data_IF_563894715780
#
_entry.id   IF_563894715780
#
_cell.length_a   1.000
_cell.length_b   1.000
_cell.length_c   1.000
_cell.angle_alpha   90.00
_cell.angle_beta   90.00
_cell.angle_gamma   90.00
#
_symmetry.space_group_name_H-M   'P 1'
#
loop_
_entity.id
_entity.type
_entity.pdbx_description
1 polymer ?
#
# COMPACT_ATOMS: atom_id res chain seq x y z
N UNK A 1 20.84 13.62 6.04
CA UNK A 1 20.83 15.29 4.89
C UNK A 1 22.58 14.98 4.97
N UNK A 2 23.34 15.38 5.89
CA UNK A 2 24.55 15.73 5.19
C UNK A 2 25.81 14.84 4.16
N UNK A 3 25.15 13.65 4.64
CA UNK A 3 25.70 12.75 3.20
C UNK A 3 25.06 13.03 1.77
N UNK A 4 23.70 13.30 1.68
CA UNK A 4 23.06 13.29 0.18
C UNK A 4 23.27 15.10 -0.14
N UNK A 5 24.24 16.18 0.79
CA UNK A 5 24.69 16.98 0.22
C UNK A 5 25.79 16.81 -0.35
N UNK A 6 27.19 16.10 0.37
CA UNK A 6 28.01 15.76 0.08
C UNK A 6 27.90 15.19 -1.48
N UNK A 7 27.14 14.02 -1.51
CA UNK A 7 26.68 12.99 -2.93
C UNK A 7 26.53 13.93 -4.05
N UNK A 8 25.70 14.72 -4.17
CA UNK A 8 25.40 15.80 -4.64
C UNK A 8 26.17 16.61 -5.35
N UNK A 9 27.34 16.91 -4.69
CA UNK A 9 28.38 17.82 -5.35
C UNK A 9 29.13 17.49 -6.02
N UNK A 10 29.84 15.81 -5.50
CA UNK A 10 30.74 15.30 -6.48
C UNK A 10 30.09 13.51 -6.80
N UNK A 11 28.99 13.71 -7.66
CA UNK A 11 28.91 12.43 -7.92
C UNK A 11 29.37 10.93 -8.55
N UNK A 12 30.15 11.52 -9.51
CA UNK A 12 31.28 10.70 -9.79
C UNK A 12 32.43 10.35 -9.01
N UNK A 13 32.86 11.16 -8.36
CA UNK A 13 33.60 11.26 -7.00
C UNK A 13 32.95 9.62 -6.25
N UNK A 14 31.68 10.21 -5.29
CA UNK A 14 31.44 8.53 -4.76
C UNK A 14 31.00 7.49 -5.90
N UNK A 15 30.59 7.72 -7.00
CA UNK A 15 29.92 6.33 -7.49
C UNK A 15 31.70 5.75 -7.46
N UNK A 16 32.86 6.54 -7.96
CA UNK A 16 33.86 5.65 -8.11
C UNK A 16 33.93 4.75 -6.29
N UNK A 17 34.01 5.71 -5.35
CA UNK A 17 33.72 5.32 -4.02
C UNK A 17 33.02 4.20 -3.94
N UNK A 18 32.24 4.32 -3.92
CA UNK A 18 31.39 3.24 -4.25
C UNK A 18 31.28 1.67 -4.41
N UNK A 19 31.92 1.98 -6.15
CA UNK A 19 32.51 0.67 -6.79
C UNK A 19 33.74 -0.07 -6.17
N UNK A 20 35.01 0.88 -5.70
CA UNK A 20 35.73 0.46 -4.78
C UNK A 20 35.34 -0.04 -3.57
N UNK A 21 34.20 0.77 -2.86
CA UNK A 21 34.00 0.17 -1.08
C UNK A 21 32.85 -1.74 -2.06
N UNK A 22 32.06 -1.62 -2.73
CA UNK A 22 31.58 -2.79 -3.36
C UNK A 22 32.61 -4.21 -3.88
N UNK A 23 33.19 -3.54 -4.47
CA UNK A 23 34.68 -4.17 -4.72
C UNK A 23 35.44 -4.59 -3.37
N UNK A 24 35.50 -3.98 -2.80
CA UNK A 24 36.57 -4.46 -1.55
C UNK A 24 35.68 -5.69 -0.43
N UNK A 25 34.17 -5.20 -0.31
CA UNK A 25 33.27 -6.12 0.64
C UNK A 25 33.06 -7.19 -0.43
N UNK A 26 33.20 -7.55 -1.58
CA UNK A 26 32.92 -8.59 -2.35
C UNK A 26 34.35 -9.61 -1.97
N UNK A 27 35.66 -8.52 -2.16
CA UNK A 27 36.53 -9.40 -1.99
C UNK A 27 36.63 -9.93 -0.11
N UNK A 28 36.23 -8.92 0.66
CA UNK A 28 36.35 -8.63 2.28
C UNK A 28 35.34 -10.09 2.21
N UNK A 29 34.17 -10.12 1.76
CA UNK A 29 33.21 -11.47 1.38
C UNK A 29 33.92 -12.40 1.44
N UNK A 30 34.83 -12.27 0.59
CA UNK A 30 35.28 -14.00 -0.44
C UNK A 30 36.21 -14.42 1.42
N UNK A 31 36.95 -13.82 1.96
CA UNK A 31 38.34 -13.34 2.85
C UNK A 31 37.21 -14.01 4.35
N UNK A 32 36.47 -13.53 4.23
CA UNK A 32 35.41 -13.42 5.80
C UNK A 32 34.66 -14.89 5.66
N UNK A 33 34.07 -15.08 4.41
CA UNK A 33 33.13 -16.54 4.59
C UNK A 33 33.80 -17.58 5.34
N UNK A 34 35.16 -18.10 4.67
CA UNK A 34 35.65 -18.74 5.33
C UNK A 34 36.27 -18.70 6.57
N UNK A 35 36.48 -17.46 7.12
CA UNK A 35 37.27 -17.54 8.22
C UNK A 35 35.96 -17.33 9.29
N UNK A 36 34.87 -16.89 9.28
CA UNK A 36 33.82 -16.86 9.98
C UNK A 36 33.17 -18.23 10.10
N UNK A 37 33.15 -18.79 8.88
CA UNK A 37 32.64 -20.26 9.06
C UNK A 37 33.42 -21.15 9.62
N UNK A 38 34.70 -21.21 9.88
CA UNK A 38 35.75 -21.96 10.61
C UNK A 38 35.53 -21.65 12.26
N UNK A 39 35.57 -20.17 12.69
CA UNK A 39 35.40 -19.88 13.87
C UNK A 39 33.88 -19.89 14.12
N UNK A 40 32.99 -20.67 13.03
CA UNK A 40 31.59 -20.85 14.18
C UNK A 40 31.39 -22.30 14.15
N UNK A 41 32.52 -23.07 13.52
CA UNK A 41 32.76 -24.57 13.79
C UNK A 41 33.32 -24.79 14.67
N UNK A 42 34.80 -23.97 15.14
CA UNK A 42 35.06 -24.17 16.72
C UNK A 42 34.84 -23.67 17.64
N UNK A 43 33.95 -22.45 17.50
CA UNK A 43 32.53 -22.02 18.79
C UNK A 43 31.64 -23.40 19.24
N UNK A 44 30.90 -24.06 17.98
CA UNK A 44 30.04 -24.96 18.57
C UNK A 44 30.72 -25.89 18.84
N UNK A 45 32.10 -26.58 18.34
CA UNK A 45 33.01 -27.81 19.17
C UNK A 45 32.94 -27.14 20.48
N UNK A 46 33.59 -26.18 20.47
CA UNK A 46 33.93 -25.87 22.40
C UNK A 46 32.39 -25.81 22.97
N UNK A 47 31.56 -25.34 22.63
CA UNK A 47 30.01 -25.28 23.09
C UNK A 47 29.82 -26.89 23.67
N UNK A 48 29.79 -27.77 22.30
CA UNK A 48 29.23 -29.33 22.95
C UNK A 48 30.38 -29.73 23.74
N UNK A 49 31.95 -29.43 24.04
CA UNK A 49 33.22 -29.52 24.80
C UNK A 49 32.40 -29.23 25.86
N UNK A 50 32.32 -27.95 26.05
CA UNK A 50 31.52 -27.55 27.66
C UNK A 50 30.39 -28.18 27.87
N UNK A 51 29.42 -28.27 27.49
CA UNK A 51 28.20 -29.01 27.45
C UNK A 51 28.04 -30.25 28.57
N UNK A 52 29.16 -31.13 27.38
CA UNK A 52 29.60 -32.95 27.74
C UNK A 52 30.59 -32.68 28.98
N UNK A 53 31.42 -31.60 29.23
CA UNK A 53 32.30 -31.27 30.74
C UNK A 53 31.28 -31.18 31.84
N UNK A 54 30.30 -29.98 31.50
CA UNK A 54 29.80 -29.69 32.63
C UNK A 54 28.53 -30.99 32.86
N UNK A 55 28.10 -32.05 31.72
CA UNK A 55 27.08 -32.67 32.50
C UNK A 55 27.16 -34.24 32.25
N UNK A 56 28.54 -34.53 31.81
CA UNK A 56 29.27 -35.86 32.50
C UNK A 56 30.17 -36.18 33.35
N UNK A 57 31.13 -34.77 33.73
CA UNK A 57 31.75 -34.59 34.33
C UNK A 57 32.06 -34.07 35.77
N UNK A 58 31.91 -34.73 36.90
CA UNK A 58 31.82 -34.33 38.30
C UNK A 58 33.01 -32.96 38.19
N UNK A 59 32.63 -31.62 38.13
CA UNK A 59 33.82 -30.58 37.90
C UNK A 59 34.19 -29.76 39.24
N UNK A 60 34.93 -29.53 39.52
CA UNK A 60 34.91 -28.17 40.93
C UNK A 60 34.08 -27.16 40.59
N UNK A 61 34.11 -26.19 41.48
CA UNK A 61 33.34 -25.12 41.39
C UNK A 61 34.33 -24.20 40.35
N UNK A 62 35.85 -23.81 40.91
CA UNK A 62 36.65 -23.04 39.93
C UNK A 62 36.42 -23.15 38.56
N UNK A 63 36.73 -25.03 37.83
CA UNK A 63 36.92 -25.54 36.39
C UNK A 63 34.88 -25.17 35.84
N UNK A 64 33.60 -25.22 36.69
CA UNK A 64 32.53 -24.68 36.27
C UNK A 64 32.21 -22.82 35.74
N UNK A 65 32.58 -22.06 37.31
CA UNK A 65 32.66 -21.16 36.48
C UNK A 65 33.71 -20.47 35.54
N UNK A 66 34.91 -21.04 35.25
CA UNK A 66 35.64 -20.98 33.96
C UNK A 66 34.80 -21.15 32.72
N UNK A 67 34.02 -21.95 32.90
CA UNK A 67 33.57 -22.83 31.51
C UNK A 67 31.96 -21.64 31.38
N UNK A 68 31.92 -21.20 32.37
CA UNK A 68 30.59 -20.18 32.07
C UNK A 68 31.26 -18.91 31.32
N UNK A 69 32.34 -18.51 32.14
CA UNK A 69 33.24 -17.45 31.43
C UNK A 69 33.46 -17.41 30.13
N UNK A 70 33.93 -18.50 29.88
CA UNK A 70 34.44 -19.14 28.40
C UNK A 70 33.14 -18.76 27.42
N UNK A 71 31.92 -19.21 27.88
CA UNK A 71 30.29 -19.60 27.26
C UNK A 71 29.91 -18.47 26.93
N UNK A 72 30.25 -17.11 28.18
CA UNK A 72 29.75 -15.81 28.02
C UNK A 72 30.65 -15.02 27.09
N UNK A 73 32.13 -14.91 26.75
CA UNK A 73 32.77 -14.46 25.91
C UNK A 73 32.71 -14.92 24.45
N UNK A 74 32.71 -16.59 23.76
CA UNK A 74 32.00 -16.95 23.16
C UNK A 74 30.70 -16.35 22.55
N UNK A 75 29.47 -15.99 23.32
CA UNK A 75 28.44 -15.28 22.98
C UNK A 75 28.42 -13.88 23.03
N UNK A 76 29.60 -13.11 23.51
CA UNK A 76 29.55 -11.67 23.33
C UNK A 76 30.16 -12.10 21.74
N UNK A 77 31.10 -12.19 21.86
CA UNK A 77 31.91 -12.05 20.06
C UNK A 77 31.04 -12.68 18.78
N UNK A 78 30.05 -13.64 19.06
CA UNK A 78 29.01 -13.70 18.18
C UNK A 78 27.91 -12.32 17.95
N UNK A 79 27.59 -11.39 19.23
CA UNK A 79 26.97 -10.79 19.07
C UNK A 79 27.29 -9.43 18.15
N UNK A 80 28.77 -9.11 18.60
CA UNK A 80 29.57 -8.40 17.94
C UNK A 80 29.52 -8.41 16.29
N UNK A 81 29.78 -9.53 16.23
CA UNK A 81 30.02 -9.99 14.58
C UNK A 81 28.98 -10.00 13.83
N UNK A 82 27.53 -10.12 14.45
CA UNK A 82 26.33 -10.17 14.05
C UNK A 82 25.41 -8.70 13.81
N UNK A 83 25.99 -7.32 15.32
CA UNK A 83 25.77 -6.59 15.44
C UNK A 83 26.98 -5.94 13.90
N UNK A 84 27.58 -5.68 13.75
CA UNK A 84 29.10 -5.36 12.44
C UNK A 84 28.64 -5.97 11.41
N UNK A 85 28.05 -6.99 10.92
CA UNK A 85 26.75 -7.47 9.83
C UNK A 85 25.92 -6.24 9.58
N UNK A 86 24.84 -6.40 10.81
CA UNK A 86 23.90 -5.65 10.74
C UNK A 86 23.68 -4.09 10.51
N UNK A 87 24.62 -3.52 11.29
CA UNK A 87 25.35 -2.04 10.60
C UNK A 87 25.86 -1.36 9.21
N UNK A 88 26.29 -2.67 8.79
CA UNK A 88 26.87 -2.81 7.27
C UNK A 88 25.60 -2.94 6.86
N UNK A 89 24.31 -3.84 6.56
CA UNK A 89 23.33 -3.85 6.07
C UNK A 89 22.53 -2.50 5.99
N UNK A 90 22.08 -2.15 7.22
CA UNK A 90 21.75 -0.68 7.54
C UNK A 90 22.21 0.15 6.81
N UNK A 91 23.67 1.00 7.42
CA UNK A 91 24.10 1.71 6.44
C UNK A 91 23.57 1.88 5.18
N UNK A 92 24.01 0.61 4.21
CA UNK A 92 24.06 0.50 3.05
C UNK A 92 22.49 1.04 2.23
N UNK A 93 21.79 0.44 3.14
CA UNK A 93 20.28 1.42 2.52
C UNK A 93 19.86 2.36 2.92
N UNK A 94 20.56 3.12 4.06
CA UNK A 94 20.06 4.22 4.32
C UNK A 94 20.80 5.45 3.43
N UNK A 95 21.56 4.92 2.32
CA UNK A 95 22.16 5.67 1.25
C UNK A 95 21.43 5.65 0.07
N UNK A 96 20.75 4.67 -0.36
CA UNK A 96 19.63 4.93 -0.93
C UNK A 96 18.56 5.76 -0.82
N UNK A 97 17.76 5.67 0.26
CA UNK A 97 17.03 6.55 1.36
C UNK A 97 16.96 7.87 1.15
N UNK A 98 18.72 8.85 1.52
CA UNK A 98 19.21 9.88 1.46
C UNK A 98 19.28 10.09 0.55
N UNK A 99 19.73 9.69 -0.76
CA UNK A 99 19.74 10.15 -2.33
C UNK A 99 17.81 10.34 -2.86
N UNK A 100 17.20 9.30 -2.41
CA UNK A 100 16.08 9.16 -3.01
C UNK A 100 15.28 10.48 -2.36
N UNK A 101 15.21 11.15 -1.08
CA UNK A 101 14.48 11.92 -0.79
C UNK A 101 15.64 13.36 -0.52
N UNK A 102 16.69 13.26 -1.26
CA UNK A 102 17.76 14.47 -2.07
C UNK A 102 17.03 15.28 -3.00
N UNK A 103 17.29 16.55 -3.37
CA UNK A 103 17.00 17.01 -4.89
C UNK A 103 17.38 16.83 -5.63
N UNK A 104 17.50 15.61 -6.11
CA UNK A 104 18.26 14.61 -7.19
C UNK A 104 17.74 14.71 -8.46
N UNK A 105 16.28 15.30 -8.43
CA UNK A 105 15.58 15.54 -9.73
C UNK A 105 15.81 16.97 -10.24
N UNK A 106 16.31 17.89 -9.18
CA UNK A 106 16.71 19.38 -10.29
C UNK A 106 18.27 19.15 -10.40
N UNK A 107 18.98 17.81 -10.36
CA UNK A 107 20.22 18.19 -11.32
C UNK A 107 20.45 17.57 -12.76
N UNK A 108 21.35 18.26 -13.53
CA UNK A 108 21.69 17.66 -15.11
C UNK A 108 21.58 16.29 -15.18
N UNK A 109 20.83 16.14 -16.44
CA UNK A 109 20.52 14.68 -17.11
C UNK A 109 21.98 13.74 -16.90
N UNK A 110 23.17 14.30 -16.99
CA UNK A 110 24.31 13.16 -16.28
C UNK A 110 24.29 12.90 -15.45
N UNK A 111 24.12 13.63 -13.97
CA UNK A 111 24.03 13.47 -12.69
C UNK A 111 22.86 12.78 -11.89
N UNK A 112 21.96 12.76 -12.78
CA UNK A 112 20.70 12.01 -12.59
C UNK A 112 20.87 10.54 -12.99
N UNK A 113 21.14 10.35 -13.72
CA UNK A 113 21.77 8.79 -14.45
C UNK A 113 23.04 8.28 -13.24
N UNK A 114 23.66 8.95 -12.88
CA UNK A 114 24.57 8.25 -11.84
C UNK A 114 24.01 8.68 -10.61
N UNK A 115 23.56 9.18 -10.07
CA UNK A 115 22.30 9.31 -8.89
C UNK A 115 21.32 7.81 -9.26
N UNK A 116 20.87 7.52 -9.72
CA UNK A 116 20.09 6.76 -9.79
C UNK A 116 20.46 5.36 -9.98
N UNK A 117 21.14 5.19 -10.92
CA UNK A 117 22.45 4.56 -10.15
C UNK A 117 23.34 4.03 -9.15
N UNK A 118 23.07 4.86 -8.56
CA UNK A 118 23.57 4.80 -7.13
C UNK A 118 23.02 3.84 -6.47
N UNK A 119 21.21 4.84 -6.26
CA UNK A 119 19.72 4.56 -5.80
C UNK A 119 19.92 3.06 -6.21
N UNK A 120 20.03 2.48 -7.70
CA UNK A 120 19.62 1.11 -7.80
C UNK A 120 20.54 0.12 -7.17
N UNK A 121 21.83 0.44 -6.64
CA UNK A 121 23.47 -0.18 -6.47
C UNK A 121 23.00 -0.27 -4.86
N UNK A 122 22.49 1.31 -4.46
CA UNK A 122 22.28 0.94 -2.79
C UNK A 122 21.12 0.32 -1.75
N UNK A 123 20.21 0.15 -3.38
CA UNK A 123 18.50 -0.61 -2.69
C UNK A 123 19.32 -2.64 -2.72
N UNK A 124 20.80 -3.28 -3.21
CA UNK A 124 21.07 -4.28 -2.76
C UNK A 124 21.99 -4.30 -1.61
N UNK A 125 21.02 -4.69 -0.51
CA UNK A 125 22.43 -4.74 0.65
C UNK A 125 23.05 -5.76 0.69
N UNK A 126 24.96 -4.91 1.14
CA UNK A 126 25.70 -5.07 1.04
C UNK A 126 25.53 -6.80 2.36
N UNK A 127 25.80 -8.01 2.08
CA UNK A 127 25.45 -8.88 2.97
C UNK A 127 26.67 -9.87 2.94
N UNK A 128 27.04 -10.09 4.64
CA UNK A 128 28.06 -10.88 5.12
C UNK A 128 27.42 -12.50 4.62
N UNK A 129 28.04 -13.03 4.38
CA UNK A 129 27.59 -14.64 4.09
C UNK A 129 28.72 -15.49 4.98
N UNK A 130 27.79 -16.67 6.45
CA UNK A 130 28.57 -17.49 6.60
C UNK A 130 28.58 -18.67 5.76
N UNK A 131 29.71 -18.80 5.11
CA UNK A 131 30.10 -20.18 4.01
C UNK A 131 28.95 -19.86 3.07
N UNK A 132 28.89 -20.99 2.09
CA UNK A 132 27.92 -20.78 1.28
C UNK A 132 26.65 -20.62 1.28
N UNK A 133 25.88 -20.81 2.57
CA UNK A 133 24.90 -21.13 3.05
C UNK A 133 23.66 -20.62 3.29
N UNK A 134 24.61 -18.90 4.42
CA UNK A 134 23.64 -18.35 4.76
C UNK A 134 24.46 -16.64 5.24
N UNK A 135 23.61 -15.93 4.48
CA UNK A 135 23.87 -14.49 5.32
C UNK A 135 23.55 -14.30 6.98
N UNK A 136 24.69 -13.81 7.70
CA UNK A 136 24.28 -13.16 9.19
C UNK A 136 23.44 -12.53 9.42
N UNK A 137 22.31 -12.85 9.66
CA UNK A 137 21.46 -11.51 9.66
C UNK A 137 20.37 -11.79 10.94
N UNK A 138 19.89 -10.77 11.49
CA UNK A 138 18.68 -11.33 12.55
C UNK A 138 17.50 -11.82 11.54
N UNK A 139 17.22 -12.08 10.75
CA UNK A 139 16.58 -12.51 9.20
C UNK A 139 16.66 -14.30 9.15
N UNK A 140 17.78 -14.83 9.68
CA UNK A 140 17.98 -15.83 9.95
C UNK A 140 17.51 -16.30 11.08
N UNK A 141 17.80 -15.63 11.94
CA UNK A 141 16.59 -16.08 13.56
C UNK A 141 15.25 -16.48 12.77
N UNK A 142 14.73 -15.38 12.08
CA UNK A 142 13.62 -15.69 11.35
C UNK A 142 13.22 -16.88 10.53
N UNK A 143 14.57 -17.42 9.83
CA UNK A 143 14.61 -18.89 9.25
C UNK A 143 13.99 -19.89 10.48
N UNK A 144 14.16 -19.48 11.08
CA UNK A 144 13.37 -20.71 12.08
C UNK A 144 11.93 -20.69 11.85
N UNK A 145 11.41 -19.90 10.85
CA UNK A 145 9.90 -20.26 10.59
C UNK A 145 10.01 -21.54 9.80
N UNK A 146 10.86 -21.81 8.53
CA UNK A 146 11.33 -23.13 7.98
C UNK A 146 11.44 -23.90 8.78
N UNK A 147 12.42 -23.90 9.44
CA UNK A 147 12.91 -25.03 10.32
C UNK A 147 11.56 -24.98 11.44
N UNK A 148 10.99 -24.32 11.78
CA UNK A 148 9.67 -24.81 12.76
C UNK A 148 8.39 -25.12 11.79
N UNK A 149 8.32 -25.17 10.47
CA UNK A 149 7.28 -25.95 10.00
C UNK A 149 7.69 -26.53 9.44
N UNK A 150 9.07 -27.55 9.05
CA UNK A 150 10.01 -28.70 9.42
C UNK A 150 9.85 -29.22 10.41
N UNK A 151 9.92 -28.56 11.96
CA UNK A 151 9.68 -29.30 12.70
C UNK A 151 7.98 -29.73 13.14
N UNK A 152 7.49 -28.64 12.65
CA UNK A 152 5.88 -28.95 12.80
C UNK A 152 5.28 -30.61 11.71
N UNK A 153 6.18 -30.53 10.98
CA UNK A 153 6.03 -31.57 10.25
C UNK A 153 6.04 -32.89 10.66
N UNK A 154 7.70 -32.86 11.62
CA UNK A 154 7.95 -33.74 12.27
C UNK A 154 7.23 -33.61 13.97
N UNK A 155 6.87 -33.18 14.28
CA UNK A 155 6.55 -32.94 14.93
C UNK A 155 4.59 -33.44 15.45
N UNK A 156 3.93 -33.34 13.87
CA UNK A 156 2.94 -34.11 13.62
C UNK A 156 2.98 -35.38 13.09
N UNK A 157 4.32 -35.87 12.97
CA UNK A 157 4.72 -37.21 12.80
C UNK A 157 4.87 -38.03 14.19
N UNK A 158 5.42 -37.25 15.19
CA UNK A 158 5.65 -37.44 16.67
C UNK A 158 3.65 -37.42 17.40
N UNK A 159 2.89 -36.44 16.80
CA UNK A 159 1.56 -36.31 17.32
C UNK A 159 0.75 -38.04 16.92
N UNK A 160 0.78 -38.39 15.65
CA UNK A 160 0.71 -39.54 15.09
C UNK A 160 1.59 -41.16 15.17
N UNK A 161 2.54 -40.74 16.27
CA UNK A 161 3.14 -41.95 16.79
C UNK A 161 3.23 -41.54 18.76
N UNK A 162 2.18 -40.81 19.03
CA UNK A 162 1.95 -40.80 20.49
C UNK A 162 2.25 -41.53 20.79
N UNK A 163 2.67 -41.79 22.11
CA UNK A 163 2.82 -43.05 23.31
C UNK A 163 1.76 -43.84 23.66
N UNK A 164 0.99 -43.83 22.75
CA UNK A 164 -0.26 -44.89 22.98
C UNK A 164 0.36 -46.04 22.48
N UNK A 165 1.57 -46.37 21.68
CA UNK A 165 1.78 -47.24 21.23
C UNK A 165 2.61 -48.47 22.88
N UNK A 166 3.37 -47.84 23.40
CA UNK A 166 4.23 -47.88 24.78
C UNK A 166 3.30 -47.90 26.02
N UNK A 167 2.08 -46.46 25.92
CA UNK A 167 1.44 -46.74 27.34
C UNK A 167 0.76 -47.79 27.08
N UNK A 168 -0.02 -48.49 25.70
CA UNK A 168 -0.80 -49.77 25.81
C UNK A 168 0.04 -51.11 26.01
N UNK A 169 1.28 -50.93 25.86
CA UNK A 169 1.88 -52.48 26.40
C UNK A 169 2.42 -52.33 27.54
N UNK A 170 2.87 -50.76 27.95
CA UNK A 170 3.40 -50.79 29.19
C UNK A 170 1.87 -51.36 30.16
N UNK A 171 0.80 -50.92 29.64
CA UNK A 171 -0.48 -51.22 31.03
C UNK A 171 -0.63 -52.62 30.47
N UNK A 172 -0.81 -53.09 29.62
CA UNK A 172 -0.59 -54.60 29.43
C UNK A 172 0.18 -55.45 30.37
N UNK A 173 1.76 -55.05 31.03
CA UNK A 173 2.44 -55.33 31.62
C UNK A 173 1.89 -55.08 33.46
N UNK A 174 1.37 -54.14 33.34
CA UNK A 174 0.55 -53.70 34.93
C UNK A 174 -0.69 -54.39 35.17
N UNK A 175 -1.61 -55.03 34.18
CA UNK A 175 -2.54 -55.74 34.11
C UNK A 175 -2.37 -57.04 34.58
N UNK A 176 -1.24 -57.78 34.51
CA UNK A 176 -0.10 -58.69 34.62
C UNK A 176 0.07 -58.83 35.47
N UNK A 177 -0.08 -57.84 36.49
CA UNK A 177 0.05 -58.06 38.09
C UNK A 177 1.53 -57.99 38.74
N UNK A 178 2.77 -57.12 37.65
CA UNK A 178 4.08 -56.93 37.82
C UNK A 178 4.55 -56.46 39.30
N UNK A 179 5.59 -56.83 39.71
CA UNK A 179 5.81 -55.99 41.27
C UNK A 179 6.03 -54.60 41.40
N UNK A 180 6.08 -54.11 40.39
CA UNK A 180 6.65 -52.54 39.87
C UNK A 180 5.71 -51.90 39.46
N UNK A 181 4.37 -52.63 38.65
CA UNK A 181 3.03 -51.86 38.63
C UNK A 181 2.82 -50.60 39.03
N UNK A 182 2.93 -50.58 40.13
CA UNK A 182 2.40 -48.70 40.58
C UNK A 182 2.97 -47.96 40.35
N UNK A 183 4.54 -48.03 40.13
CA UNK A 183 5.52 -47.45 39.69
C UNK A 183 5.43 -47.45 38.22
N UNK A 184 5.46 -47.78 37.79
CA UNK A 184 5.19 -48.06 35.94
C UNK A 184 3.57 -46.85 35.86
N UNK A 185 2.41 -46.92 36.47
CA UNK A 185 1.61 -46.29 36.46
C UNK A 185 1.94 -44.85 36.74
N UNK A 186 2.36 -44.33 37.72
CA UNK A 186 2.93 -43.72 38.07
C UNK A 186 3.95 -42.81 37.40
N UNK A 187 4.92 -43.46 36.71
CA UNK A 187 5.64 -43.03 35.51
C UNK A 187 5.22 -42.62 34.08
N UNK A 188 4.03 -43.55 33.69
CA UNK A 188 3.14 -43.02 32.61
C UNK A 188 2.08 -41.65 33.00
N UNK A 189 1.50 -42.14 34.27
CA UNK A 189 0.88 -40.59 34.40
C UNK A 189 1.38 -39.27 34.61
N UNK A 190 2.66 -38.98 34.76
CA UNK A 190 3.19 -38.27 34.56
C UNK A 190 4.38 -37.64 33.23
N UNK A 191 4.26 -38.72 32.48
CA UNK A 191 4.45 -39.00 31.22
C UNK A 191 3.35 -37.80 30.24
N UNK A 192 2.06 -38.72 30.74
CA UNK A 192 0.97 -37.83 30.38
C UNK A 192 1.00 -36.25 30.51
N UNK A 193 1.12 -36.19 31.72
CA UNK A 193 0.67 -34.84 32.45
C UNK A 193 1.58 -34.01 31.37
N UNK A 194 3.00 -34.60 31.48
CA UNK A 194 4.24 -33.55 30.70
C UNK A 194 3.69 -33.63 29.51
N UNK A 195 3.32 -34.26 28.77
CA UNK A 195 2.82 -34.12 27.35
C UNK A 195 1.59 -33.30 27.13
N UNK A 196 0.67 -33.33 28.00
CA UNK A 196 -0.10 -32.01 28.24
C UNK A 196 0.19 -30.92 28.30
N UNK A 197 1.29 -30.81 29.05
CA UNK A 197 1.67 -29.52 29.22
C UNK A 197 2.42 -29.11 28.19
N UNK A 198 3.28 -29.65 27.49
CA UNK A 198 4.07 -29.49 26.35
C UNK A 198 3.02 -28.99 25.38
N UNK A 199 2.30 -29.68 24.87
CA UNK A 199 1.00 -29.37 23.83
C UNK A 199 0.42 -28.13 24.06
N UNK A 200 -0.11 -27.96 25.08
CA UNK A 200 -0.79 -26.23 25.18
C UNK A 200 0.45 -25.27 25.59
N UNK A 201 1.53 -26.11 26.04
CA UNK A 201 2.97 -24.52 25.83
C UNK A 201 2.93 -24.29 24.14
N UNK A 202 3.28 -25.41 23.25
CA UNK A 202 3.24 -25.23 21.64
C UNK A 202 2.11 -24.74 21.10
N UNK A 203 0.62 -24.79 22.01
CA UNK A 203 -0.20 -24.07 20.96
C UNK A 203 -0.24 -22.53 21.38
N UNK A 204 -0.18 -22.41 22.47
CA UNK A 204 -0.13 -21.37 23.19
C UNK A 204 1.09 -20.36 22.16
N UNK A 205 2.44 -20.99 22.49
CA UNK A 205 3.32 -20.41 21.62
C UNK A 205 2.94 -20.01 19.96
N UNK A 206 2.45 -21.08 19.36
CA UNK A 206 1.54 -20.94 17.88
C UNK A 206 0.96 -19.77 18.05
N UNK A 207 -0.04 -19.81 18.72
CA UNK A 207 -1.21 -18.13 18.84
C UNK A 207 -0.77 -17.36 18.82
N UNK A 208 0.35 -17.00 19.97
CA UNK A 208 1.29 -16.07 20.10
C UNK A 208 2.24 -14.87 18.77
N UNK A 209 3.05 -16.51 18.43
CA UNK A 209 3.56 -16.23 16.87
C UNK A 209 2.75 -15.67 15.97
N UNK A 210 1.49 -16.06 15.63
CA UNK A 210 0.51 -16.04 14.66
C UNK A 210 0.13 -14.36 14.81
N UNK A 211 -0.57 -14.27 16.24
CA UNK A 211 -0.49 -13.22 16.06
C UNK A 211 0.38 -11.70 16.08
N UNK A 212 1.49 -12.19 16.44
CA UNK A 212 2.63 -10.76 16.41
C UNK A 212 2.95 -10.65 14.87
N UNK A 213 2.85 -11.81 14.37
CA UNK A 213 2.94 -11.85 12.51
C UNK A 213 1.81 -11.16 11.91
N UNK A 214 0.44 -11.33 12.53
CA UNK A 214 -0.50 -10.06 12.02
C UNK A 214 0.00 -8.79 12.73
N UNK A 215 0.23 -8.64 13.65
CA UNK A 215 0.39 -7.05 14.04
C UNK A 215 1.79 -6.81 13.34
N UNK A 216 3.10 -7.52 13.37
CA UNK A 216 4.07 -6.85 12.36
C UNK A 216 3.51 -6.47 10.62
N UNK A 217 2.59 -7.41 9.95
CA UNK A 217 2.43 -7.47 8.84
C UNK A 217 1.47 -6.70 8.27
N UNK A 218 0.33 -5.63 9.90
CA UNK A 218 -0.16 -4.58 9.75
C UNK A 218 0.59 -3.42 9.85
N UNK A 219 2.08 -3.48 10.03
CA UNK A 219 2.81 -2.44 9.88
C UNK A 219 3.03 -1.86 8.83
N UNK A 220 2.90 -3.07 7.81
CA UNK A 220 3.30 -2.44 6.22
C UNK A 220 2.28 -1.90 5.15
N UNK A 221 1.11 -2.93 5.43
CA UNK A 221 -0.05 -3.38 4.95
C UNK A 221 -0.75 -1.38 4.12
N UNK A 222 -0.96 -0.61 5.78
CA UNK A 222 -1.52 0.71 5.35
C UNK A 222 -0.38 1.56 4.65
N UNK A 223 0.52 1.14 4.74
CA UNK A 223 1.46 2.31 3.71
C UNK A 223 1.41 2.23 2.00
N UNK A 224 0.56 0.60 2.03
CA UNK A 224 0.61 0.56 0.33
C UNK A 224 -0.62 1.40 0.12
N UNK A 225 -1.93 0.94 1.14
CA UNK A 225 -2.94 1.75 1.27
C UNK A 225 -3.06 3.34 1.21
N UNK A 226 -1.80 3.67 1.97
CA UNK A 226 -1.43 4.95 1.73
C UNK A 226 -1.08 5.86 0.66
N UNK A 227 -0.45 4.91 0.13
CA UNK A 227 0.31 5.21 -1.30
C UNK A 227 -0.60 5.32 -2.44
N UNK A 228 -1.75 3.81 -2.00
CA UNK A 228 -2.56 3.69 -3.19
C UNK A 228 -3.57 5.22 -3.33
N UNK A 229 -3.98 5.51 -2.02
CA UNK A 229 -5.29 6.93 -2.09
C UNK A 229 -4.49 8.15 -2.52
N UNK A 230 -3.21 8.22 -2.24
CA UNK A 230 -1.87 9.42 -2.70
C UNK A 230 -1.98 9.84 -4.04
N UNK A 231 -2.00 8.63 -4.78
CA UNK A 231 -1.92 8.00 -6.21
C UNK A 231 -3.58 8.82 -6.42
N UNK A 232 -4.63 8.21 -6.10
CA UNK A 232 -5.90 8.65 -6.78
C UNK A 232 -6.43 10.07 -6.12
N UNK A 233 -5.54 10.47 -5.29
CA UNK A 233 -6.02 11.87 -4.95
C UNK A 233 -5.63 12.42 -5.72
N UNK A 234 -4.43 12.07 -6.45
CA UNK A 234 -3.62 13.05 -7.34
C UNK A 234 -4.41 13.09 -8.86
N UNK A 235 -5.17 12.13 -9.19
CA UNK A 235 -6.12 12.35 -10.45
C UNK A 235 -7.33 13.29 -9.93
N UNK A 236 -7.62 13.05 -8.57
CA UNK A 236 -9.11 13.65 -8.69
C UNK A 236 -8.79 15.22 -8.69
N UNK A 237 -7.64 15.73 -8.67
CA UNK A 237 -7.06 17.72 -8.90
C UNK A 237 -7.11 17.93 -10.31
N UNK A 238 -7.31 17.40 -11.24
CA UNK A 238 -7.02 17.42 -12.80
C UNK A 238 -7.98 18.84 -13.19
N UNK A 239 -7.79 19.09 -14.34
CA UNK A 239 -8.84 20.45 -14.78
C UNK A 239 -10.14 20.28 -15.25
N UNK A 240 -11.13 20.95 -15.33
CA UNK A 240 -12.26 21.38 -15.43
C UNK A 240 -12.71 20.27 -17.32
N UNK A 241 -11.87 20.27 -17.66
CA UNK A 241 -11.65 20.81 -19.28
C UNK A 241 -12.17 21.80 -20.05
N UNK A 242 -11.81 21.82 -21.70
CA UNK A 242 -12.02 23.11 -22.08
C UNK A 242 -12.94 23.50 -23.04
N UNK A 243 -13.70 22.16 -23.14
CA UNK A 243 -15.23 21.88 -24.00
C UNK A 243 -15.95 20.82 -23.61
N UNK A 244 -16.61 20.90 -24.25
CA UNK A 244 -17.72 19.68 -24.16
C UNK A 244 -17.32 18.61 -24.14
N UNK A 245 -16.65 18.09 -25.27
CA UNK A 245 -15.86 16.98 -25.95
C UNK A 245 -15.26 16.44 -24.64
N UNK A 246 -14.39 17.28 -23.97
CA UNK A 246 -12.90 17.03 -23.28
C UNK A 246 -13.70 17.29 -21.43
N UNK A 247 -15.07 17.50 -21.62
CA UNK A 247 -15.80 17.76 -20.08
C UNK A 247 -16.74 16.14 -20.23
N UNK A 248 -17.09 15.74 -21.16
CA UNK A 248 -17.50 14.22 -20.74
C UNK A 248 -16.71 13.45 -20.55
N UNK A 249 -15.14 13.32 -21.40
CA UNK A 249 -14.26 12.19 -21.44
C UNK A 249 -13.83 12.27 -20.02
N UNK A 250 -13.54 13.41 -19.25
CA UNK A 250 -13.18 13.67 -17.94
C UNK A 250 -14.51 13.09 -16.88
N UNK A 251 -15.66 12.93 -17.08
CA UNK A 251 -16.38 12.32 -16.25
C UNK A 251 -16.54 11.23 -16.44
N UNK A 252 -16.52 10.92 -17.82
CA UNK A 252 -16.02 9.03 -17.80
C UNK A 252 -14.96 8.72 -17.22
N UNK A 253 -13.85 9.19 -17.10
CA UNK A 253 -12.70 8.85 -15.98
C UNK A 253 -12.70 8.60 -15.16
N UNK A 254 -13.51 10.17 -14.39
CA UNK A 254 -14.31 10.26 -13.26
C UNK A 254 -14.94 8.67 -12.84
N UNK A 255 -15.88 8.31 -13.37
CA UNK A 255 -16.73 7.40 -12.88
C UNK A 255 -16.23 6.33 -12.84
N UNK A 256 -14.99 5.42 -13.57
CA UNK A 256 -13.90 4.19 -13.17
C UNK A 256 -13.09 4.86 -12.33
N UNK A 257 -12.53 6.22 -11.52
CA UNK A 257 -12.11 6.34 -10.84
C UNK A 257 -13.14 6.34 -9.15
N UNK A 258 -14.31 6.79 -9.38
CA UNK A 258 -14.78 6.29 -8.48
C UNK A 258 -15.01 4.69 -8.21
N UNK A 259 -15.30 4.44 -8.84
CA UNK A 259 -15.54 2.43 -9.26
C UNK A 259 -14.47 1.85 -8.25
N UNK A 260 -13.16 2.15 -8.68
CA UNK A 260 -11.76 2.21 -8.18
C UNK A 260 -11.68 2.52 -6.52
N UNK A 261 -12.07 3.43 -6.21
CA UNK A 261 -12.29 3.83 -4.53
C UNK A 261 -12.97 3.04 -3.78
N UNK A 262 -14.72 3.36 -4.38
CA UNK A 262 -15.34 2.12 -3.67
C UNK A 262 -15.01 0.83 -4.05
N UNK A 263 -14.76 0.02 -4.79
CA UNK A 263 -14.27 -1.40 -4.74
C UNK A 263 -13.07 -1.45 -3.56
N UNK A 264 -12.11 -0.25 -3.16
CA UNK A 264 -10.78 -0.16 -2.15
C UNK A 264 -11.75 0.13 -0.72
N UNK A 265 -12.86 -0.24 -0.75
CA UNK A 265 -13.55 0.06 0.64
C UNK A 265 -13.15 -1.34 1.57
N UNK A 266 -13.16 -2.24 1.07
CA UNK A 266 -13.19 -3.67 1.36
C UNK A 266 -11.75 -4.15 1.66
N UNK A 267 -10.54 -3.62 1.27
CA UNK A 267 -9.23 -3.26 2.04
C UNK A 267 -9.42 -2.17 3.09
N UNK A 268 -9.45 -1.60 3.21
CA UNK A 268 -10.06 -0.39 4.34
C UNK A 268 -10.28 -1.24 5.30
N UNK A 269 -11.56 -1.79 5.05
CA UNK A 269 -12.11 -2.62 5.84
C UNK A 269 -11.72 -4.12 6.71
N UNK A 270 -10.79 -4.78 5.79
CA UNK A 270 -10.03 -5.80 6.16
C UNK A 270 -9.34 -5.33 6.84
N UNK A 271 -8.00 -4.63 7.05
CA UNK A 271 -7.51 -3.98 7.76
C UNK A 271 -8.13 -3.36 9.31
N UNK A 272 -9.53 -2.39 9.16
CA UNK A 272 -9.74 -2.42 10.12
C UNK A 272 -10.41 -3.48 11.15
N UNK A 273 -10.80 -4.90 10.67
CA UNK A 273 -11.04 -6.53 11.37
C UNK A 273 -9.97 -6.89 11.48
N UNK A 274 -8.53 -6.66 11.16
CA UNK A 274 -7.48 -6.87 11.37
C UNK A 274 -7.27 -6.40 13.30
N UNK A 275 -6.99 -4.93 12.71
CA UNK A 275 -6.90 -4.56 14.49
C UNK A 275 -8.29 -4.77 15.67
N UNK A 276 -9.41 -4.89 15.03
CA UNK A 276 -10.33 -5.39 15.89
C UNK A 276 -9.99 -6.65 16.61
N UNK A 277 -9.25 -7.71 15.96
CA UNK A 277 -9.03 -8.99 16.17
C UNK A 277 -7.69 -8.66 17.02
N UNK A 278 -6.57 -7.75 16.71
CA UNK A 278 -5.42 -7.80 17.88
C UNK A 278 -5.90 -6.83 18.72
N UNK A 279 -7.49 -6.19 18.88
CA UNK A 279 -7.60 -5.41 20.09
C UNK A 279 -7.99 -6.69 20.95
N UNK A 280 -9.37 -7.02 20.58
CA UNK A 280 -9.69 -8.31 21.58
C UNK A 280 -9.06 -9.50 21.97
N UNK A 281 -7.96 -9.65 21.52
CA UNK A 281 -6.87 -10.48 22.19
C UNK A 281 -5.74 -9.56 22.63
N UNK A 282 -5.75 -8.54 22.74
CA UNK A 282 -5.49 -7.85 24.03
C UNK A 282 -3.54 -7.28 23.46
N UNK A 283 -3.22 -6.83 22.43
CA UNK A 283 -1.74 -6.94 21.96
C UNK A 283 -1.40 -5.91 22.50
N UNK A 284 0.05 -5.83 22.60
CA UNK A 284 0.55 -5.18 23.11
C UNK A 284 1.35 -3.75 22.33
N UNK A 285 0.95 -3.85 20.79
CA UNK A 285 0.52 -2.83 19.70
C UNK A 285 -0.99 -2.38 19.17
N UNK A 286 -1.46 -3.15 19.68
CA UNK A 286 -3.28 -2.48 19.30
C UNK A 286 -3.37 -1.19 19.52
N UNK A 287 -3.13 -0.64 20.57
CA UNK A 287 -3.47 0.96 20.72
C UNK A 287 -2.43 1.55 19.28
N UNK A 288 -1.15 1.07 19.09
CA UNK A 288 -0.31 2.02 17.95
C UNK A 288 -1.13 1.22 16.34
N UNK A 289 -1.95 0.68 16.38
CA UNK A 289 -2.44 -0.04 15.17
C UNK A 289 -3.64 0.62 14.93
N UNK A 290 -4.18 0.57 15.95
CA UNK A 290 -5.78 1.54 15.79
C UNK A 290 -5.42 2.48 15.22
N UNK A 291 -4.56 3.80 16.10
CA UNK A 291 -4.35 4.76 16.03
C UNK A 291 -4.23 5.01 14.61
N UNK A 292 -3.17 4.04 14.05
CA UNK A 292 -2.82 4.24 12.08
C UNK A 292 -3.74 3.75 11.33
N UNK A 293 -5.04 2.93 11.92
CA UNK A 293 -6.21 2.52 11.37
C UNK A 293 -7.19 3.48 11.01
N UNK A 294 -7.30 4.19 12.23
CA UNK A 294 -7.91 5.84 12.33
C UNK A 294 -7.78 6.35 11.38
N UNK A 295 -6.50 7.11 11.75
CA UNK A 295 -5.61 7.89 10.23
C UNK A 295 -6.18 7.36 8.76
N UNK A 296 -5.67 5.86 8.31
CA UNK A 296 -6.37 5.94 7.47
C UNK A 296 -7.79 5.97 7.06
N UNK A 297 -8.85 5.40 8.26
CA UNK A 297 -10.19 5.75 7.62
C UNK A 297 -10.52 7.37 6.96
N UNK A 298 -9.55 8.24 7.96
CA UNK A 298 -9.44 9.14 7.55
C UNK A 298 -9.46 9.95 6.42
N UNK A 299 -8.09 9.62 6.06
CA UNK A 299 -7.93 9.23 4.36
C UNK A 299 -8.81 8.89 3.48
N UNK A 300 -9.27 8.13 3.62
CA UNK A 300 -10.25 7.30 2.99
C UNK A 300 -11.37 8.09 2.87
N UNK A 301 -12.05 8.49 4.08
CA UNK A 301 -13.16 9.68 4.13
C UNK A 301 -13.33 10.87 3.31
N UNK A 302 -11.44 11.49 3.58
CA UNK A 302 -11.26 12.66 3.02
C UNK A 302 -11.36 12.72 1.52
N UNK A 303 -10.73 11.26 0.64
CA UNK A 303 -10.59 11.01 -0.44
C UNK A 303 -12.28 11.08 -1.06
N UNK A 304 -13.24 10.26 -0.38
CA UNK A 304 -14.47 9.85 -0.54
C UNK A 304 -15.51 11.74 -1.38
N UNK A 305 -14.84 12.47 0.10
CA UNK A 305 -15.50 14.00 -0.13
C UNK A 305 -14.76 14.62 -1.27
N UNK A 306 -13.28 14.21 -1.23
CA UNK A 306 -12.39 14.56 -3.05
C UNK A 306 -13.10 14.59 -3.79
N UNK A 307 -13.85 13.15 -4.41
CA UNK A 307 -14.51 12.35 -5.28
C UNK A 307 -15.74 13.00 -5.66
N UNK A 308 -16.55 13.49 -4.47
CA UNK A 308 -18.18 13.78 -4.69
C UNK A 308 -17.62 15.74 -5.10
N UNK A 309 -16.66 16.19 -4.74
CA UNK A 309 -16.90 17.45 -5.04
C UNK A 309 -15.93 17.85 -6.64
N UNK A 310 -15.10 16.76 -6.62
CA UNK A 310 -14.53 16.44 -8.04
C UNK A 310 -15.69 15.73 -9.42
N UNK A 311 -16.91 15.39 -8.84
CA UNK A 311 -18.33 15.21 -9.72
C UNK A 311 -18.99 15.94 -9.85
N UNK A 312 -19.20 17.14 -8.78
CA UNK A 312 -20.15 18.18 -8.60
C UNK A 312 -19.30 19.39 -9.62
N UNK A 313 -17.73 19.61 -9.67
CA UNK A 313 -17.38 19.85 -10.70
C UNK A 313 -17.40 20.14 -11.77
N UNK A 314 -17.14 18.96 -12.42
CA UNK A 314 -17.50 18.58 -13.57
C UNK A 314 -18.29 18.40 -13.90
N UNK A 315 -19.92 18.31 -13.75
CA UNK A 315 -20.84 18.30 -13.58
C UNK A 315 -21.51 19.74 -14.27
N UNK A 316 -21.15 20.90 -13.39
CA UNK A 316 -21.07 21.90 -13.33
C UNK A 316 -20.34 22.57 -14.70
N UNK A 317 -19.28 22.11 -14.97
CA UNK A 317 -18.48 22.23 -16.39
C UNK A 317 -19.61 21.52 -17.85
N UNK A 318 -19.85 20.39 -17.26
CA UNK A 318 -20.43 20.15 -18.77
C UNK A 318 -21.88 20.91 -19.04
N UNK A 319 -22.59 21.04 -17.92
CA UNK A 319 -23.64 21.80 -18.24
C UNK A 319 -23.74 23.66 -18.51
N UNK A 320 -22.74 24.25 -17.98
CA UNK A 320 -22.09 24.73 -18.69
C UNK A 320 -21.53 25.13 -20.19
N UNK A 321 -20.86 24.27 -20.59
CA UNK A 321 -20.63 24.00 -22.04
C UNK A 321 -22.32 23.55 -22.56
N UNK A 322 -23.13 23.00 -22.29
CA UNK A 322 -24.24 22.16 -22.85
C UNK A 322 -25.70 23.97 -23.16
N UNK A 323 -25.26 24.63 -22.12
CA UNK A 323 -25.98 25.27 -22.58
C UNK A 323 -25.68 26.89 -23.14
N UNK A 324 -24.11 27.09 -23.17
CA UNK A 324 -23.54 27.58 -24.00
C UNK A 324 -24.11 27.31 -25.27
N UNK A 325 -23.46 25.80 -25.38
CA UNK A 325 -24.12 25.51 -27.09
C UNK A 325 -25.72 25.78 -27.52
N UNK A 326 -26.51 25.70 -26.58
CA UNK A 326 -28.32 25.41 -27.30
C UNK A 326 -28.34 26.84 -27.29
N UNK A 327 -27.97 28.43 -26.00
CA UNK A 327 -27.79 29.84 -26.57
C UNK A 327 -26.99 30.27 -28.02
N UNK A 328 -26.23 29.39 -27.94
CA UNK A 328 -25.68 29.79 -29.61
C UNK A 328 -26.01 29.24 -30.97
N UNK A 329 -26.61 27.85 -30.67
CA UNK A 329 -27.16 27.33 -31.36
C UNK A 329 -29.25 28.00 -31.75
N UNK A 330 -30.03 28.50 -30.78
CA UNK A 330 -30.57 29.55 -30.80
C UNK A 330 -30.26 30.86 -31.46
N UNK A 331 -29.68 31.87 -31.06
CA UNK A 331 -29.07 33.09 -31.43
C UNK A 331 -28.63 32.85 -32.68
N UNK A 332 -28.04 31.80 -33.47
CA UNK A 332 -27.87 31.54 -34.53
C UNK A 332 -29.28 31.59 -35.32
N UNK A 333 -29.74 30.76 -35.36
CA UNK A 333 -31.53 30.24 -35.19
C UNK A 333 -32.27 31.20 -35.65
N UNK A 334 -32.13 32.38 -34.75
CA UNK A 334 -32.93 33.89 -34.67
C UNK A 334 -32.22 34.27 -35.73
N UNK A 335 -31.03 34.60 -35.65
CA UNK A 335 -30.39 35.39 -37.03
C UNK A 335 -30.72 34.66 -38.46
N UNK A 336 -31.10 33.53 -38.59
CA UNK A 336 -31.66 33.04 -39.96
C UNK A 336 -32.74 33.46 -40.50
N UNK A 337 -33.86 33.63 -39.09
CA UNK A 337 -35.29 34.07 -38.95
C UNK A 337 -35.47 35.30 -39.37
N UNK A 338 -34.30 36.17 -38.79
CA UNK A 338 -34.50 37.22 -38.92
C UNK A 338 -34.12 37.72 -40.53
N UNK A 339 -33.36 37.38 -41.02
CA UNK A 339 -33.18 37.23 -42.72
C UNK A 339 -34.35 37.19 -43.62
N UNK A 340 -34.89 36.10 -43.28
CA UNK A 340 -36.36 35.38 -44.16
C UNK A 340 -37.66 36.81 -43.56
N UNK A 341 -37.79 37.18 -42.35
CA UNK A 341 -38.68 37.93 -41.99
C UNK A 341 -38.44 39.50 -41.97
N UNK A 342 -37.34 39.57 -42.96
CA UNK A 342 -37.05 40.74 -43.53
C UNK A 342 -36.93 40.86 -45.00
N UNK A 343 -37.49 39.59 -45.66
CA UNK A 343 -37.66 39.65 -47.20
C UNK A 343 -38.51 40.94 -47.27
N UNK A 344 -38.30 41.58 -48.45
CA UNK A 344 -38.78 42.79 -49.58
C UNK A 344 -39.97 41.99 -50.52
N UNK A 345 -40.26 40.65 -50.42
CA UNK A 345 -40.92 40.50 -51.72
C UNK A 345 -42.42 40.48 -51.34
N UNK A 346 -43.48 41.56 -51.96
CA UNK A 346 -44.58 41.72 -52.03
C UNK A 346 -45.53 40.94 -52.62
N UNK A 347 -45.16 39.94 -53.95
CA UNK A 347 -45.75 39.35 -54.74
C UNK A 347 -45.87 39.91 -56.19
N UNK A 348 -46.12 39.59 -57.17
CA UNK A 348 -46.57 39.70 -58.44
C UNK A 348 -47.97 39.84 -59.16
N UNK A 349 -48.62 39.20 -58.26
CA UNK A 349 -49.94 39.08 -58.65
C UNK A 349 -51.04 38.09 -57.42
N UNK A 350 -52.24 37.98 -57.35
CA UNK A 350 -52.93 37.73 -56.18
C UNK A 350 -52.43 37.01 -55.87
N UNK A 351 -52.29 35.46 -56.52
CA UNK A 351 -51.87 34.11 -56.50
C UNK A 351 -50.40 34.04 -55.70
N UNK A 352 -49.84 34.51 -56.13
CA UNK A 352 -48.32 35.20 -55.35
C UNK A 352 -48.34 35.79 -54.07
N UNK A 353 -49.38 36.50 -54.19
CA UNK A 353 -49.30 37.24 -52.49
C UNK A 353 -50.10 36.56 -51.96
N UNK A 354 -51.00 35.78 -52.03
CA UNK A 354 -51.87 34.79 -51.50
C UNK A 354 -50.62 33.48 -50.69
N UNK A 355 -49.69 32.52 -51.53
CA UNK A 355 -48.99 31.89 -51.25
C UNK A 355 -47.72 32.57 -50.62
N UNK A 356 -47.57 33.83 -50.43
CA UNK A 356 -46.41 34.56 -49.54
C UNK A 356 -46.91 34.41 -48.52
N UNK A 357 -48.43 35.16 -48.22
CA UNK A 357 -49.30 34.81 -47.27
C UNK A 357 -49.35 33.87 -46.63
N UNK A 358 -49.83 32.45 -46.90
CA UNK A 358 -49.61 31.39 -46.42
C UNK A 358 -48.25 30.58 -45.44
N UNK A 359 -47.21 31.14 -46.79
CA UNK A 359 -46.07 30.58 -46.09
C UNK A 359 -44.96 31.41 -44.63
N UNK A 360 -45.78 32.69 -44.86
CA UNK A 360 -45.45 33.73 -43.85
C UNK A 360 -45.97 33.00 -42.22
N UNK A 361 -47.65 33.25 -42.65
CA UNK A 361 -48.54 32.35 -41.70
C UNK A 361 -47.71 31.41 -41.10
N UNK A 362 -47.47 29.82 -41.66
CA UNK A 362 -46.89 28.96 -41.50
C UNK A 362 -45.26 29.18 -40.69
N UNK A 363 -44.60 30.21 -41.09
CA UNK A 363 -43.48 30.77 -40.53
C UNK A 363 -43.67 31.45 -39.80
N UNK A 364 -44.55 32.30 -39.28
CA UNK A 364 -44.89 32.84 -37.66
C UNK A 364 -45.22 31.45 -36.75
N UNK A 365 -46.16 30.62 -36.97
CA UNK A 365 -46.70 29.78 -36.54
C UNK A 365 -45.47 28.76 -35.90
N UNK A 366 -44.66 28.42 -36.98
CA UNK A 366 -43.40 27.28 -35.89
C UNK A 366 -42.22 28.50 -35.54
N UNK A 367 -42.48 29.90 -35.51
CA UNK A 367 -41.72 30.74 -35.03
C UNK A 367 -41.86 30.75 -33.91
N UNK A 368 -42.93 30.80 -33.21
CA UNK A 368 -44.00 30.87 -31.81
C UNK A 368 -43.39 29.76 -31.42
N UNK A 369 -43.75 28.50 -32.30
CA UNK A 369 -43.68 27.58 -31.02
C UNK A 369 -42.49 26.97 -30.87
N UNK A 370 -41.63 27.77 -31.30
CA UNK A 370 -39.59 27.48 -30.72
C UNK A 370 -39.89 28.16 -29.77
N UNK A 371 -40.43 29.46 -29.76
CA UNK A 371 -40.32 30.61 -28.42
C UNK A 371 -40.20 30.04 -27.45
N UNK A 372 -41.63 28.98 -27.48
CA UNK A 372 -42.60 28.41 -26.29
C UNK A 372 -41.96 27.07 -25.64
N UNK A 373 -41.05 26.27 -26.34
CA UNK A 373 -40.56 25.28 -26.01
C UNK A 373 -38.90 25.13 -25.89
N UNK A 374 -38.41 25.52 -26.79
CA UNK A 374 -36.53 25.89 -26.74
C UNK A 374 -36.07 27.40 -26.32
N UNK A 375 -36.63 28.46 -26.13
CA UNK A 375 -36.20 29.72 -25.78
C UNK A 375 -36.67 29.00 -24.31
N UNK A 376 -37.85 29.00 -23.86
CA UNK A 376 -38.30 28.58 -22.74
C UNK A 376 -37.48 27.95 -21.63
N UNK A 377 -37.38 26.15 -22.66
CA UNK A 377 -36.41 25.36 -22.13
C UNK A 377 -35.04 25.92 -21.35
N UNK A 378 -34.34 26.81 -22.25
CA UNK A 378 -32.83 27.20 -21.93
C UNK A 378 -33.17 28.44 -20.83
N UNK A 379 -34.34 29.17 -21.07
CA UNK A 379 -34.58 30.03 -19.59
C UNK A 379 -34.77 29.52 -18.47
N UNK A 380 -35.72 28.08 -18.47
CA UNK A 380 -35.36 27.53 -17.27
C UNK A 380 -34.45 26.78 -16.90
N UNK A 381 -32.98 26.41 -17.53
CA UNK A 381 -32.35 25.24 -17.19
C UNK A 381 -31.30 26.80 -16.95
N UNK A 382 -31.52 27.68 -17.37
CA UNK A 382 -30.48 28.92 -16.90
C UNK A 382 -31.05 29.80 -15.33
N UNK A 383 -32.28 29.85 -15.27
CA UNK A 383 -32.73 29.92 -13.77
C UNK A 383 -32.41 29.15 -13.14
N UNK A 384 -32.50 27.58 -13.37
CA UNK A 384 -31.89 26.53 -12.51
C UNK A 384 -30.91 26.26 -11.81
N UNK A 385 -29.72 26.72 -12.96
CA UNK A 385 -28.45 26.74 -12.37
C UNK A 385 -28.00 27.91 -12.18
N UNK A 386 -28.30 29.24 -11.96
CA UNK A 386 -28.17 30.46 -11.11
C UNK A 386 -28.84 30.31 -9.57
N UNK A 387 -30.47 29.74 -9.98
CA UNK A 387 -30.46 29.03 -8.32
C UNK A 387 -29.83 28.23 -7.79
N UNK A 388 -29.29 27.09 -8.16
CA UNK A 388 -28.51 25.72 -7.62
C UNK A 388 -27.39 26.66 -7.44
N UNK A 389 -26.61 28.33 -7.71
CA UNK A 389 -25.83 28.61 -7.45
C UNK A 389 -24.43 28.11 -8.06
N UNK A 390 -24.63 28.37 -8.96
CA UNK A 390 -23.38 27.81 -10.44
C UNK A 390 -22.58 28.64 -10.43
N UNK A 391 -21.13 27.55 -10.48
CA UNK A 391 -19.94 29.14 -10.34
C UNK A 391 -19.86 29.93 -11.31
N UNK A 392 -20.36 29.48 -12.11
CA UNK A 392 -20.53 30.76 -13.75
C UNK A 392 -21.93 31.29 -13.82
N UNK A 393 -23.01 31.47 -12.49
CA UNK A 393 -24.13 31.94 -12.54
C UNK A 393 -24.31 33.64 -13.43
N UNK A 394 -23.35 34.32 -13.29
CA UNK A 394 -22.87 35.69 -13.95
C UNK A 394 -23.12 35.77 -15.60
N UNK A 395 -22.11 34.43 -15.79
CA UNK A 395 -22.10 34.55 -17.34
C UNK A 395 -23.63 33.92 -18.18
N UNK A 396 -23.92 32.88 -16.87
CA UNK A 396 -24.92 32.40 -17.56
C UNK A 396 -26.37 32.99 -17.63
N UNK A 397 -26.57 33.89 -16.63
CA UNK A 397 -27.28 35.16 -16.52
C UNK A 397 -27.29 36.23 -17.79
N UNK A 398 -25.97 36.72 -18.54
CA UNK A 398 -25.30 37.22 -19.53
C UNK A 398 -26.29 36.46 -20.69
N UNK A 399 -25.70 35.28 -21.15
CA UNK A 399 -26.04 34.75 -21.94
C UNK A 399 -27.74 34.31 -22.17
N UNK A 400 -28.32 34.26 -21.10
CA UNK A 400 -29.49 34.60 -20.93
C UNK A 400 -30.39 35.75 -20.95
N UNK A 401 -30.03 36.64 -20.66
CA UNK A 401 -30.69 38.48 -21.13
C UNK A 401 -30.22 38.34 -22.71
N UNK A 402 -28.96 38.22 -23.39
CA UNK A 402 -28.69 38.37 -24.32
C UNK A 402 -29.74 37.71 -25.68
N UNK A 403 -29.85 36.13 -24.92
CA UNK A 403 -30.92 35.65 -25.70
C UNK A 403 -32.05 35.75 -25.77
N UNK A 404 -32.58 36.81 -24.64
CA UNK A 404 -33.79 36.95 -24.70
C UNK A 404 -34.24 38.52 -25.34
N UNK A 405 -32.85 39.16 -25.18
CA UNK A 405 -32.61 40.36 -26.03
C UNK A 405 -33.07 40.31 -27.59
N UNK A 406 -31.87 39.13 -28.40
CA UNK A 406 -32.16 38.89 -29.60
C UNK A 406 -33.97 38.04 -29.62
N UNK A 407 -34.62 37.62 -29.01
CA UNK A 407 -35.46 37.49 -29.49
C UNK A 407 -36.66 38.28 -29.37
N UNK A 408 -36.65 39.59 -28.69
CA UNK A 408 -37.59 40.82 -28.55
C UNK A 408 -37.57 41.60 -29.95
N UNK A 409 -36.13 42.05 -30.19
CA UNK A 409 -35.23 41.92 -31.59
C UNK A 409 -36.29 41.57 -32.30
#
# INVERSE_FOLDING_TARGET
>A
MRKAKYILKKPHVFKRYLNTTISFVGELNVLMKYLIFVECTVISIIIASVLFQLIFVPTSLAASTLYIAVSCTVLSQIFVLSWISNEIEVESLSISDALFESRWYEQTQKVKKIIIIIMMRSRKPLRIMIGPFYPLTIHTALNLKKEFDLREKQTKHLETAAPDKDINEIKKLIDEAHEDATEFSRLINELHKAWLELKEAIDNRRANLLRNERAQQYRFDPNEAESWMSEQELYMVEERGRDETSARNFMKKYGSLVAAVEAYADTIRGLGETVKALSAEGHPLAEQVAVKQSQLDKLYAGLKDLAQERRAKLDEALQLFLINREVGDLEQWIADRKVVASSHELGQDYDHVTLLWERFMEFAHDTETIRSERVAGVNDIADYLIAAGHSDSATIAEWKDGLNEAWQD
#
